data_IF_845392290397
#
_entry.id   IF_845392290397
#
_cell.length_a   1.000
_cell.length_b   1.000
_cell.length_c   1.000
_cell.angle_alpha   90.00
_cell.angle_beta   90.00
_cell.angle_gamma   90.00
#
_symmetry.space_group_name_H-M   'P 1'
#
loop_
_entity.id
_entity.type
_entity.pdbx_description
1 polymer ?
#
# COMPACT_ATOMS: atom_id res chain seq x y z
N UNK A 1 3.97 -28.73 27.69
CA UNK A 1 5.01 -27.72 28.43
C UNK A 1 4.52 -26.90 27.85
N UNK A 2 4.13 -25.57 28.92
CA UNK A 2 3.99 -23.99 27.99
C UNK A 2 5.09 -23.33 28.80
N UNK A 3 5.17 -22.57 27.82
CA UNK A 3 6.24 -21.48 28.02
C UNK A 3 6.19 -20.52 28.34
N UNK A 4 6.31 -19.30 29.11
CA UNK A 4 6.29 -17.80 29.28
C UNK A 4 7.27 -17.15 28.29
N UNK A 5 6.05 -16.45 27.01
CA UNK A 5 7.64 -15.72 26.42
C UNK A 5 7.42 -14.40 26.73
N UNK A 6 8.73 -13.76 26.93
CA UNK A 6 9.59 -12.35 27.66
C UNK A 6 9.53 -10.98 26.69
N UNK A 7 9.41 -12.03 25.27
CA UNK A 7 8.94 -10.57 24.16
C UNK A 7 8.17 -10.86 23.19
N UNK A 8 8.03 -10.11 22.31
CA UNK A 8 6.78 -10.64 21.29
C UNK A 8 7.46 -11.46 20.18
N UNK A 9 6.88 -12.28 19.78
CA UNK A 9 7.37 -13.24 18.75
C UNK A 9 6.96 -12.83 17.47
N UNK A 10 7.53 -12.76 15.77
CA UNK A 10 7.13 -12.34 14.79
C UNK A 10 6.14 -13.34 14.55
N UNK A 11 4.76 -13.13 13.65
CA UNK A 11 3.58 -14.06 13.80
C UNK A 11 2.37 -13.93 14.48
N UNK A 12 2.58 -13.57 15.91
CA UNK A 12 1.61 -13.63 16.66
C UNK A 12 0.85 -12.45 16.72
N UNK A 13 -0.34 -13.08 16.90
CA UNK A 13 -1.55 -11.59 16.99
C UNK A 13 -0.80 -10.24 17.76
N UNK A 14 -0.60 -10.20 18.77
CA UNK A 14 -0.34 -9.19 19.71
C UNK A 14 1.00 -8.70 19.17
N UNK A 15 2.11 -8.89 18.34
CA UNK A 15 3.07 -8.50 18.23
C UNK A 15 3.03 -7.29 17.58
N UNK A 16 2.84 -6.90 16.41
CA UNK A 16 2.11 -5.56 15.82
C UNK A 16 1.72 -4.59 16.59
N UNK A 17 0.86 -4.46 17.47
CA UNK A 17 0.64 -3.15 18.55
C UNK A 17 1.95 -3.36 20.09
N UNK A 18 2.34 -4.60 20.42
CA UNK A 18 4.07 -4.67 21.11
C UNK A 18 4.70 -3.43 20.48
N UNK A 19 5.55 -3.55 19.02
CA UNK A 19 6.28 -3.03 17.95
C UNK A 19 5.84 -1.76 17.97
N UNK A 20 4.18 -1.16 17.42
CA UNK A 20 4.02 -0.20 17.45
C UNK A 20 3.88 0.65 18.75
N UNK A 21 3.74 0.32 20.19
CA UNK A 21 3.93 1.02 21.28
C UNK A 21 5.59 1.35 21.72
N UNK A 22 5.92 0.62 21.31
CA UNK A 22 7.49 0.28 21.40
C UNK A 22 8.04 1.81 20.80
N UNK A 23 7.84 1.68 19.59
CA UNK A 23 8.88 3.07 18.36
C UNK A 23 7.76 3.93 18.64
N UNK A 24 6.49 4.42 19.06
CA UNK A 24 5.89 5.13 19.09
C UNK A 24 6.45 5.99 20.34
N UNK A 25 6.47 5.55 21.31
CA UNK A 25 7.02 5.65 22.62
C UNK A 25 8.49 6.63 22.10
N UNK A 26 9.06 6.01 21.57
CA UNK A 26 10.82 6.17 21.18
C UNK A 26 10.56 7.50 20.37
N UNK A 27 9.78 7.65 19.34
CA UNK A 27 9.90 8.86 18.56
C UNK A 27 9.27 9.85 19.18
N UNK A 28 8.06 9.66 20.09
CA UNK A 28 7.85 10.58 20.82
C UNK A 28 8.65 11.50 22.19
N UNK A 29 9.51 10.69 22.49
CA UNK A 29 11.05 10.77 23.39
C UNK A 29 11.72 11.87 22.34
N UNK A 30 12.00 11.70 20.79
CA UNK A 30 12.24 12.56 20.15
C UNK A 30 12.01 13.68 20.15
N UNK A 31 10.79 13.60 20.51
CA UNK A 31 10.24 15.31 20.42
C UNK A 31 9.07 15.17 18.98
N UNK A 32 8.96 14.00 18.46
CA UNK A 32 7.54 13.45 17.48
C UNK A 32 6.28 13.90 18.08
N UNK A 33 5.28 14.33 16.87
CA UNK A 33 3.78 13.97 17.67
C UNK A 33 2.87 13.40 16.55
N UNK A 34 2.14 12.18 17.22
CA UNK A 34 1.90 11.53 15.93
C UNK A 34 0.57 12.03 15.57
N UNK A 35 -0.03 11.66 14.50
CA UNK A 35 -0.92 12.61 14.14
C UNK A 35 -2.73 11.97 14.33
N UNK A 36 -3.54 13.15 14.93
CA UNK A 36 -4.63 12.37 15.32
C UNK A 36 -4.90 11.31 14.30
N UNK A 37 -5.37 11.33 12.93
CA UNK A 37 -6.02 10.92 11.86
C UNK A 37 -5.46 9.68 11.57
N UNK A 38 -4.13 9.86 12.03
CA UNK A 38 -3.48 8.09 11.76
C UNK A 38 -1.68 8.35 12.48
N UNK A 39 -2.02 7.00 12.85
CA UNK A 39 -1.22 6.68 14.47
C UNK A 39 0.39 6.69 13.86
N UNK A 40 0.15 5.34 12.36
CA UNK A 40 1.51 5.42 11.88
C UNK A 40 2.09 6.62 11.19
N UNK A 41 1.80 7.89 10.98
CA UNK A 41 2.54 9.00 10.77
C UNK A 41 2.56 9.87 11.91
N UNK A 42 3.78 10.22 11.98
CA UNK A 42 4.15 11.35 12.90
C UNK A 42 5.21 12.43 12.50
N UNK A 43 5.26 13.42 13.12
CA UNK A 43 5.50 14.73 12.36
C UNK A 43 6.31 15.79 13.65
N UNK A 44 7.70 16.00 13.64
CA UNK A 44 8.41 17.60 14.31
C UNK A 44 8.46 18.30 13.16
N UNK A 45 7.96 19.31 13.97
CA UNK A 45 8.03 21.02 13.57
C UNK A 45 9.07 21.50 14.02
N UNK A 46 10.08 21.60 12.64
CA UNK A 46 11.46 22.12 12.67
C UNK A 46 11.94 23.81 12.39
N UNK A 47 10.35 24.38 12.24
CA UNK A 47 10.33 26.16 11.70
C UNK A 47 9.15 26.33 11.61
N UNK A 48 8.66 27.54 12.54
CA UNK A 48 7.17 27.86 12.91
C UNK A 48 6.87 29.17 11.69
N UNK A 49 8.11 29.64 11.06
CA UNK A 49 7.84 30.60 9.97
C UNK A 49 8.96 30.88 9.01
N UNK A 50 8.41 29.85 7.81
CA UNK A 50 7.73 29.51 7.32
C UNK A 50 7.52 27.93 8.31
N UNK A 51 6.19 26.93 8.05
CA UNK A 51 6.53 25.83 8.87
C UNK A 51 6.46 25.43 8.28
N UNK A 52 7.86 24.47 8.52
CA UNK A 52 8.89 23.28 8.34
C UNK A 52 8.45 22.32 9.25
N UNK A 53 8.44 21.16 8.58
CA UNK A 53 8.11 19.84 9.55
C UNK A 53 8.82 18.43 8.80
N UNK A 54 9.39 17.63 9.79
CA UNK A 54 10.05 16.53 9.05
C UNK A 54 8.91 15.53 10.13
N UNK A 55 8.44 14.68 8.64
CA UNK A 55 7.19 13.56 8.66
C UNK A 55 8.33 12.22 8.62
N UNK A 56 7.68 11.14 9.55
CA UNK A 56 7.76 9.88 9.72
C UNK A 56 6.42 9.26 9.37
N UNK A 57 6.78 7.98 8.64
CA UNK A 57 5.52 7.02 8.40
C UNK A 57 6.18 5.75 8.75
N UNK A 58 5.57 5.17 9.85
CA UNK A 58 5.74 3.54 9.75
C UNK A 58 4.62 2.51 8.80
N UNK A 59 5.34 1.61 8.67
CA UNK A 59 4.50 0.59 7.56
C UNK A 59 5.08 -0.89 8.52
N UNK A 60 4.68 -1.32 9.50
CA UNK A 60 5.31 -2.39 9.87
C UNK A 60 6.80 -2.37 10.01
N UNK A 61 7.69 -2.86 9.71
CA UNK A 61 9.14 -2.44 9.58
C UNK A 61 9.17 -1.63 9.04
N UNK A 62 8.66 -0.68 8.14
CA UNK A 62 9.29 -0.21 6.63
C UNK A 62 9.21 1.28 7.53
N UNK A 63 10.36 2.47 8.02
CA UNK A 63 10.61 3.41 7.71
C UNK A 63 10.54 4.76 6.50
N UNK A 64 9.14 4.94 6.37
CA UNK A 64 9.84 6.19 5.82
C UNK A 64 9.71 8.08 6.25
N UNK A 65 10.77 8.51 5.44
CA UNK A 65 10.69 10.18 6.07
C UNK A 65 10.83 10.90 5.05
N UNK A 66 10.26 12.29 5.35
CA UNK A 66 10.35 13.41 4.59
C UNK A 66 10.87 14.59 5.23
N UNK A 67 11.67 15.22 4.74
CA UNK A 67 11.87 16.18 5.41
C UNK A 67 12.84 17.67 4.20
N UNK A 68 12.46 19.09 5.07
CA UNK A 68 13.43 20.50 3.95
C UNK A 68 14.61 20.09 4.40
N UNK A 69 14.76 19.99 2.89
CA UNK A 69 16.22 20.05 2.27
C UNK A 69 17.25 20.67 3.46
N UNK A 70 16.97 22.49 3.66
CA UNK A 70 17.23 23.25 4.80
C UNK A 70 17.50 22.07 5.92
N UNK A 71 16.89 21.13 6.74
CA UNK A 71 17.03 20.46 7.99
C UNK A 71 17.39 19.14 7.83
N UNK A 72 18.27 19.20 6.59
CA UNK A 72 18.86 17.60 6.32
C UNK A 72 19.85 16.84 7.53
N UNK A 73 20.88 17.95 8.27
CA UNK A 73 21.15 17.65 9.30
C UNK A 73 20.39 17.20 10.73
N UNK A 74 19.34 17.94 10.89
CA UNK A 74 18.79 17.79 12.26
C UNK A 74 17.89 16.16 11.68
N UNK A 75 17.42 16.24 10.59
CA UNK A 75 16.95 14.79 9.86
C UNK A 75 18.31 13.74 10.41
N UNK A 76 19.46 13.53 9.82
CA UNK A 76 20.54 12.49 9.63
C UNK A 76 21.13 12.25 11.28
N UNK A 77 21.01 13.83 12.47
CA UNK A 77 20.93 13.31 13.62
C UNK A 77 19.56 12.14 14.41
N UNK A 78 18.24 12.61 13.90
CA UNK A 78 17.84 11.77 14.51
C UNK A 78 17.60 10.24 13.59
N UNK A 79 17.68 10.42 12.58
CA UNK A 79 17.93 9.32 12.00
C UNK A 79 18.95 7.93 12.50
N UNK A 80 20.45 8.94 12.86
CA UNK A 80 21.20 7.86 13.41
C UNK A 80 20.46 7.88 15.19
N UNK A 81 20.02 8.13 15.91
CA UNK A 81 19.47 7.55 17.05
C UNK A 81 18.55 6.37 16.72
N UNK A 82 17.80 6.59 15.48
CA UNK A 82 16.44 5.48 15.46
C UNK A 82 18.01 3.97 15.20
N UNK A 83 18.64 4.38 13.99
CA UNK A 83 19.57 3.17 13.65
C UNK A 83 20.42 2.82 15.43
N UNK A 84 20.35 3.98 15.60
CA UNK A 84 21.20 3.04 17.57
C UNK A 84 20.67 2.54 17.70
N UNK A 85 19.07 2.44 18.05
CA UNK A 85 17.81 1.85 18.96
C UNK A 85 17.90 0.61 18.78
N UNK A 86 17.64 0.95 17.20
CA UNK A 86 16.60 -0.43 16.32
C UNK A 86 18.17 -0.84 14.88
N UNK A 87 18.32 -2.13 14.98
CA UNK A 87 18.89 -2.60 13.67
C UNK A 87 17.97 -2.73 12.54
N UNK A 88 18.04 -1.64 12.23
CA UNK A 88 17.30 -1.30 10.84
C UNK A 88 18.82 -0.53 9.64
N UNK A 89 17.96 -1.01 8.69
CA UNK A 89 19.30 -0.75 7.62
C UNK A 89 19.02 0.78 6.71
N UNK A 90 19.55 1.87 6.44
CA UNK A 90 19.21 2.81 5.37
C UNK A 90 19.48 2.64 4.10
N UNK A 91 17.89 2.40 3.30
CA UNK A 91 18.09 1.95 1.37
C UNK A 91 18.38 3.49 1.22
N UNK A 92 18.82 4.85 2.03
CA UNK A 92 18.65 5.88 1.19
C UNK A 92 17.54 6.43 0.70
N UNK A 93 17.82 6.86 -0.52
CA UNK A 93 16.54 8.07 -1.05
C UNK A 93 15.66 6.65 -1.44
N UNK A 94 14.07 6.79 -1.37
CA UNK A 94 13.59 5.84 -1.43
C UNK A 94 13.19 5.97 -3.27
N UNK A 95 13.63 4.87 -3.55
CA UNK A 95 12.71 4.43 -4.96
C UNK A 95 11.80 3.15 -5.14
N UNK A 96 11.25 2.42 -3.54
CA UNK A 96 10.11 1.74 -3.76
C UNK A 96 9.50 2.23 -2.43
N UNK A 97 8.52 1.98 -2.10
CA UNK A 97 7.91 2.11 -0.90
C UNK A 97 6.25 1.30 -1.28
N UNK A 98 5.75 0.19 -0.24
CA UNK A 98 4.80 -0.65 -0.28
C UNK A 98 3.71 -1.07 -1.53
N UNK A 99 4.96 -1.44 -2.45
CA UNK A 99 4.57 -1.47 -3.68
C UNK A 99 4.11 -0.91 -5.04
N UNK A 100 4.58 0.52 -4.15
CA UNK A 100 5.01 1.42 -5.49
C UNK A 100 6.34 1.91 -5.58
N UNK A 101 6.66 2.30 -6.90
CA UNK A 101 7.73 2.65 -7.66
C UNK A 101 7.32 4.48 -7.55
N UNK A 102 8.50 5.35 -6.68
CA UNK A 102 9.09 6.43 -6.17
C UNK A 102 10.01 7.04 -6.96
N UNK A 103 9.65 7.75 -8.10
CA UNK A 103 9.88 8.61 -8.52
C UNK A 103 10.54 10.17 -8.32
N UNK A 104 11.25 10.69 -8.02
CA UNK A 104 11.82 11.95 -6.84
C UNK A 104 12.60 12.80 -8.28
N UNK A 105 12.20 14.04 -9.14
CA UNK A 105 12.78 15.28 -9.47
C UNK A 105 12.44 16.40 -8.78
N UNK A 106 13.37 16.98 -9.28
CA UNK A 106 13.51 18.44 -8.13
C UNK A 106 12.90 19.34 -8.21
N UNK A 107 11.42 18.72 -8.87
CA UNK A 107 10.05 19.96 -9.04
C UNK A 107 8.96 18.73 -8.52
N UNK A 108 8.93 17.83 -8.65
CA UNK A 108 7.84 16.74 -8.50
C UNK A 108 8.59 15.29 -8.30
N UNK A 109 7.61 14.95 -7.11
CA UNK A 109 7.61 13.28 -6.84
C UNK A 109 6.50 12.81 -7.30
N UNK A 110 6.56 11.57 -8.14
CA UNK A 110 5.99 10.66 -8.47
C UNK A 110 5.57 9.25 -8.25
N UNK A 111 4.29 8.32 -8.34
CA UNK A 111 4.09 7.51 -8.01
C UNK A 111 3.81 6.60 -8.98
N UNK A 112 3.64 5.62 -8.88
CA UNK A 112 3.60 4.25 -9.92
C UNK A 112 3.57 3.05 -9.64
N UNK A 113 2.67 2.22 -9.84
CA UNK A 113 2.80 0.61 -9.82
C UNK A 113 2.46 -0.39 -11.00
N UNK A 114 4.07 0.45 -11.90
CA UNK A 114 3.89 -0.18 -13.66
C UNK A 114 4.41 -1.51 -12.95
N UNK A 115 5.51 -2.07 -11.77
CA UNK A 115 6.10 -3.42 -12.02
C UNK A 115 4.48 -4.29 -11.16
N UNK A 116 3.75 -3.85 -10.36
CA UNK A 116 2.82 -4.22 -9.71
C UNK A 116 1.98 -5.08 -10.93
N UNK A 117 1.21 -4.04 -11.93
CA UNK A 117 0.49 -3.73 -12.73
C UNK A 117 1.20 -5.01 -13.91
N UNK A 118 2.25 -5.10 -14.02
CA UNK A 118 3.17 -6.12 -15.47
C UNK A 118 2.83 -7.65 -14.21
N UNK A 119 3.33 -7.62 -13.30
CA UNK A 119 3.06 -8.59 -12.37
C UNK A 119 2.30 -9.55 -12.66
N UNK A 120 1.21 -8.37 -12.29
CA UNK A 120 -0.25 -9.15 -12.09
C UNK A 120 -1.02 -9.68 -14.04
N UNK A 121 -0.50 -8.90 -14.53
CA UNK A 121 -0.59 -9.70 -16.17
C UNK A 121 0.26 -10.97 -16.65
N UNK A 122 1.47 -11.25 -15.90
CA UNK A 122 1.99 -12.45 -16.20
C UNK A 122 1.21 -13.26 -15.13
N UNK A 123 0.39 -13.41 -13.74
CA UNK A 123 0.22 -13.98 -12.89
C UNK A 123 -1.09 -14.59 -13.45
N UNK A 124 -1.79 -13.73 -14.46
CA UNK A 124 -3.00 -14.15 -14.99
C UNK A 124 -2.87 -14.44 -16.60
N UNK A 125 -1.79 -14.78 -17.25
CA UNK A 125 -1.33 -15.18 -18.70
C UNK A 125 -2.40 -13.73 -19.49
N UNK A 126 -2.31 -12.29 -19.19
CA UNK A 126 -2.77 -11.75 -20.04
C UNK A 126 -1.78 -10.75 -20.63
N UNK A 127 -0.50 -10.61 -20.53
CA UNK A 127 0.38 -10.29 -21.01
C UNK A 127 0.61 -9.40 -22.14
N UNK A 128 0.26 -10.25 -23.35
CA UNK A 128 0.55 -10.32 -24.51
C UNK A 128 -1.44 -9.96 -24.95
N UNK A 129 -2.32 -9.59 -24.45
CA UNK A 129 -3.54 -9.32 -24.52
C UNK A 129 -3.74 -7.86 -25.13
N UNK A 130 -4.85 -8.22 -26.09
CA UNK A 130 -5.70 -7.14 -26.78
C UNK A 130 -5.92 -6.08 -25.71
N UNK A 131 -5.86 -5.14 -25.50
CA UNK A 131 -6.36 -3.60 -24.41
C UNK A 131 -7.63 -3.37 -24.85
N UNK A 132 -8.45 -2.92 -23.80
CA UNK A 132 -10.00 -2.27 -24.07
C UNK A 132 -9.72 -0.98 -23.77
N UNK A 133 -10.35 0.28 -24.58
CA UNK A 133 -10.11 1.26 -24.35
C UNK A 133 -11.49 2.11 -22.81
N UNK A 134 -12.10 1.23 -22.26
CA UNK A 134 -13.06 0.93 -21.39
C UNK A 134 -12.77 0.50 -20.31
N UNK A 135 -12.66 0.46 -18.94
CA UNK A 135 -12.77 -0.57 -17.81
C UNK A 135 -14.36 -1.27 -17.91
N UNK A 136 -15.04 -0.74 -18.18
CA UNK A 136 -16.50 -0.97 -18.12
C UNK A 136 -17.04 -1.53 -19.62
N UNK A 137 -17.65 -2.39 -19.28
CA UNK A 137 -18.39 -2.45 -20.72
C UNK A 137 -20.33 -1.78 -20.00
N UNK A 138 -20.83 -1.11 -21.44
CA UNK A 138 -22.37 -0.24 -20.85
C UNK A 138 -23.39 -1.54 -20.29
N UNK A 139 -23.09 -2.14 -20.60
CA UNK A 139 -23.98 -3.63 -20.01
C UNK A 139 -24.05 -3.47 -18.59
N UNK A 140 -24.86 -3.40 -18.14
CA UNK A 140 -24.52 -3.56 -16.08
C UNK A 140 -24.29 -5.59 -15.96
N UNK A 141 -23.88 -5.71 -15.16
CA UNK A 141 -23.60 -6.68 -14.65
C UNK A 141 -24.79 -6.78 -13.70
N UNK A 142 -25.49 -8.39 -13.60
CA UNK A 142 -26.23 -8.98 -12.78
C UNK A 142 -26.00 -9.96 -12.68
N UNK A 143 -26.38 -11.21 -11.90
CA UNK A 143 -26.42 -12.45 -11.56
C UNK A 143 -27.85 -13.21 -12.73
N UNK A 144 -27.43 -14.07 -13.65
CA UNK A 144 -28.92 -14.12 -13.99
C UNK A 144 -28.56 -15.56 -14.99
N UNK A 145 -29.49 -16.35 -15.55
CA UNK A 145 -28.69 -17.69 -15.69
C UNK A 145 -28.53 -18.17 -16.66
N UNK A 146 -28.24 -17.29 -17.73
CA UNK A 146 -27.68 -17.08 -18.97
C UNK A 146 -25.69 -17.31 -18.58
N UNK A 147 -25.19 -17.05 -17.68
CA UNK A 147 -24.38 -17.23 -17.42
C UNK A 147 -23.83 -18.23 -16.20
N UNK A 148 -23.40 -19.64 -16.30
CA UNK A 148 -22.74 -20.57 -15.26
C UNK A 148 -22.17 -19.76 -14.26
N UNK A 149 -22.40 -20.20 -12.72
CA UNK A 149 -21.36 -19.92 -11.82
C UNK A 149 -20.19 -20.30 -12.15
N UNK A 150 -18.98 -19.82 -11.67
CA UNK A 150 -17.70 -20.15 -11.35
C UNK A 150 -17.68 -21.23 -10.13
N UNK A 151 -16.99 -22.29 -11.22
CA UNK A 151 -16.91 -23.78 -9.97
C UNK A 151 -15.45 -23.91 -9.11
N UNK A 152 -14.62 -22.51 -9.25
CA UNK A 152 -13.16 -22.10 -9.08
C UNK A 152 -13.43 -20.74 -8.57
N UNK A 153 -13.69 -20.22 -8.06
CA UNK A 153 -14.01 -18.59 -7.32
C UNK A 153 -12.86 -18.01 -7.03
N UNK A 154 -11.37 -18.88 -6.78
CA UNK A 154 -10.29 -18.25 -6.32
C UNK A 154 -9.07 -17.31 -7.16
N UNK A 155 -9.43 -17.81 -8.75
CA UNK A 155 -8.91 -16.75 -9.73
C UNK A 155 -9.63 -15.33 -9.95
N UNK A 156 -11.33 -15.16 -9.92
CA UNK A 156 -11.84 -14.17 -9.69
C UNK A 156 -11.46 -13.40 -8.13
N UNK A 157 -11.43 -13.80 -7.69
CA UNK A 157 -11.11 -13.09 -6.15
C UNK A 157 -9.70 -12.57 -6.29
N UNK A 158 -8.75 -13.66 -6.58
CA UNK A 158 -7.57 -12.93 -6.71
C UNK A 158 -7.49 -11.86 -7.74
N UNK A 159 -8.42 -11.44 -8.97
CA UNK A 159 -8.35 -10.52 -9.89
C UNK A 159 -9.08 -9.40 -9.08
N UNK A 160 -9.94 -9.70 -8.74
CA UNK A 160 -10.57 -8.36 -7.55
C UNK A 160 -10.04 -7.91 -6.84
N UNK A 161 -9.34 -8.94 -5.94
CA UNK A 161 -8.40 -7.95 -5.00
C UNK A 161 -7.42 -7.31 -5.22
N UNK A 162 -6.37 -7.95 -6.49
CA UNK A 162 -5.52 -7.28 -7.12
C UNK A 162 -5.92 -5.84 -7.73
N UNK A 163 -6.92 -5.84 -8.61
CA UNK A 163 -7.55 -4.45 -8.77
C UNK A 163 -8.02 -3.66 -8.00
N UNK A 164 -8.37 -4.03 -6.71
CA UNK A 164 -9.10 -3.12 -5.88
C UNK A 164 -7.59 -2.65 -4.98
N UNK A 165 -6.18 -3.04 -4.72
CA UNK A 165 -5.08 -2.23 -4.18
C UNK A 165 -4.66 -1.65 -5.16
N UNK A 166 -4.66 -1.56 -7.03
CA UNK A 166 -4.46 -0.44 -7.77
C UNK A 166 -5.31 0.27 -7.94
N UNK A 167 -6.50 0.51 -7.55
CA UNK A 167 -7.66 1.33 -7.79
C UNK A 167 -7.61 1.93 -6.64
N UNK A 168 -7.20 2.19 -5.55
CA UNK A 168 -6.92 2.85 -4.26
C UNK A 168 -5.62 3.97 -4.59
N UNK A 169 -4.71 3.11 -4.87
CA UNK A 169 -3.58 3.50 -5.12
C UNK A 169 -3.06 4.57 -6.25
N UNK A 170 -3.02 4.14 -7.57
CA UNK A 170 -2.83 4.72 -8.41
C UNK A 170 -3.86 4.63 -9.68
N UNK A 171 -5.05 4.09 -9.84
CA UNK A 171 -5.67 3.70 -10.79
C UNK A 171 -7.02 4.36 -10.42
N UNK A 172 -7.67 5.49 -9.82
CA UNK A 172 -8.75 5.65 -9.72
C UNK A 172 -9.97 6.03 -10.82
N UNK A 173 -9.31 5.60 -11.36
CA UNK A 173 -10.06 5.39 -13.05
C UNK A 173 -10.72 4.27 -13.03
N UNK A 174 -10.40 3.27 -12.96
CA UNK A 174 -11.00 1.85 -12.41
C UNK A 174 -11.62 1.54 -11.39
N UNK A 175 -11.71 2.54 -10.34
CA UNK A 175 -12.44 2.64 -9.05
C UNK A 175 -14.09 2.04 -9.21
N UNK A 176 -14.67 2.42 -10.39
CA UNK A 176 -16.46 2.18 -10.15
C UNK A 176 -16.40 1.13 -10.91
N UNK A 177 -15.58 0.42 -11.74
CA UNK A 177 -15.46 -1.28 -12.44
C UNK A 177 -15.19 -2.15 -11.22
N UNK A 178 -14.26 -1.81 -10.19
CA UNK A 178 -13.56 -2.71 -9.38
C UNK A 178 -15.19 -2.80 -8.33
N UNK A 179 -15.50 -1.71 -7.73
CA UNK A 179 -16.50 -1.65 -7.00
C UNK A 179 -17.64 -2.47 -7.23
N UNK A 180 -18.07 -2.36 -8.83
CA UNK A 180 -18.94 -3.22 -9.26
C UNK A 180 -18.81 -4.60 -9.22
N UNK A 181 -17.56 -4.96 -9.37
CA UNK A 181 -16.79 -6.52 -9.14
C UNK A 181 -17.48 -7.32 -8.24
N UNK A 182 -16.75 -6.42 -7.16
CA UNK A 182 -16.57 -6.69 -5.55
C UNK A 182 -18.09 -7.33 -4.72
N UNK A 183 -18.95 -6.27 -5.40
CA UNK A 183 -20.31 -6.99 -5.28
C UNK A 183 -20.72 -8.82 -5.31
N UNK A 184 -20.10 -9.83 -6.43
CA UNK A 184 -19.53 -10.53 -6.98
C UNK A 184 -18.90 -11.80 -5.94
N UNK A 185 -18.42 -11.38 -5.39
CA UNK A 185 -17.24 -12.34 -4.74
C UNK A 185 -17.62 -13.47 -3.78
N UNK A 186 -18.56 -13.71 -3.56
CA UNK A 186 -19.43 -14.77 -2.91
C UNK A 186 -19.98 -15.80 -3.90
N UNK A 187 -20.61 -15.40 -5.65
CA UNK A 187 -21.37 -16.41 -6.30
C UNK A 187 -20.93 -15.73 -7.89
N UNK A 188 -19.81 -15.25 -8.11
CA UNK A 188 -19.41 -14.88 -9.16
C UNK A 188 -19.49 -16.07 -10.35
N UNK A 189 -20.08 -15.22 -11.57
CA UNK A 189 -20.65 -16.36 -12.46
C UNK A 189 -19.25 -15.78 -13.76
N UNK A 190 -19.55 -16.96 -14.78
CA UNK A 190 -18.14 -16.28 -15.78
C UNK A 190 -18.35 -15.08 -16.59
N UNK A 191 -19.69 -14.51 -16.64
CA UNK A 191 -19.59 -13.22 -16.91
C UNK A 191 -18.77 -11.63 -16.42
N UNK A 192 -18.67 -12.08 -15.04
CA UNK A 192 -17.82 -11.36 -14.06
C UNK A 192 -16.57 -11.68 -13.94
N UNK A 193 -15.90 -13.02 -14.47
CA UNK A 193 -14.83 -13.30 -14.46
C UNK A 193 -14.12 -12.00 -15.43
N UNK A 194 -15.40 -12.74 -17.27
CA UNK A 194 -14.64 -11.80 -18.43
C UNK A 194 -14.64 -10.68 -17.92
N UNK A 195 -15.56 -9.97 -17.21
CA UNK A 195 -15.73 -8.36 -16.56
C UNK A 195 -14.38 -7.95 -15.75
N UNK A 196 -14.24 -8.88 -14.83
CA UNK A 196 -12.26 -8.34 -13.97
C UNK A 196 -11.21 -8.48 -14.37
N UNK A 197 -11.31 -9.51 -15.64
CA UNK A 197 -10.03 -9.60 -17.20
C UNK A 197 -10.28 -8.76 -18.20
N UNK A 198 -11.57 -8.08 -18.30
CA UNK A 198 -11.75 -7.11 -19.17
C UNK A 198 -10.70 -5.17 -18.09
N UNK A 199 -11.25 -5.34 -16.86
CA UNK A 199 -10.49 -4.37 -15.96
C UNK A 199 -8.72 -4.03 -15.81
N UNK A 200 -8.25 -5.68 -15.82
CA UNK A 200 -7.00 -6.10 -16.40
C UNK A 200 -6.38 -5.58 -17.32
N UNK A 201 -7.28 -5.79 -18.45
CA UNK A 201 -6.38 -5.62 -20.15
C UNK A 201 -7.22 -3.97 -19.98
N UNK A 202 -7.42 -2.88 -19.37
CA UNK A 202 -7.46 -1.66 -19.88
C UNK A 202 -6.46 -0.77 -19.31
#
# INVERSE_FOLDING_TARGET
MCVKLNRALYGIKQAPHLWHNVIDTFLKSLGFVSCEKENCIYFMIVSSSPLLRIIVGLFVDDIISSYPSSHRNSWLSLKQQIMKRYQVSDIGKASHVLGMRVIQSPSRISLDQRTYVKEKLAEFSLTECTTFPTPAASEQLTVNDKHPFLSNITEYRQIVGSLTYASIITRPDITHAVNMLTRFMLTPQQQHLAAAKRVLRY
#
